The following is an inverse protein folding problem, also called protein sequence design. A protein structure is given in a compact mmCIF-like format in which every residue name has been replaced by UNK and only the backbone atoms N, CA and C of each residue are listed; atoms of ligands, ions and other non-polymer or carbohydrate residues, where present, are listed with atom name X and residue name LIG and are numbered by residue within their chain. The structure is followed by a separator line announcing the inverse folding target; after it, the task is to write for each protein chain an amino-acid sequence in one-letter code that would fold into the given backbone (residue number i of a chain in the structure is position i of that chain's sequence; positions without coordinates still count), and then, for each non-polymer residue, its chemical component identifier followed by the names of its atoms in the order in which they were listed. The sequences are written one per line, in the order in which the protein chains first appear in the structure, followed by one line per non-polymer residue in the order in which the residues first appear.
data_IF_716575793934
#
_entry.id   IF_716575793934
#
_cell.length_a   1.000
_cell.length_b   1.000
_cell.length_c   1.000
_cell.angle_alpha   90.00
_cell.angle_beta   90.00
_cell.angle_gamma   90.00
#
_symmetry.space_group_name_H-M   'P 1'
#
loop_
_entity.id
_entity.type
_entity.pdbx_description
1 polymer ?
#
# COMPACT_ATOMS: atom_id res chain seq x y z
N UNK A 1 -12.27 -14.70 7.14
CA UNK A 1 -12.63 -14.85 8.48
C UNK A 1 -13.19 -16.56 8.72
N UNK A 2 -13.67 -16.82 7.39
CA UNK A 2 -14.08 -18.47 7.40
C UNK A 2 -13.24 -19.14 7.99
N UNK A 3 -11.99 -18.88 7.57
CA UNK A 3 -10.91 -19.96 7.55
C UNK A 3 -10.30 -20.33 9.14
N UNK A 4 -10.98 -19.16 9.89
CA UNK A 4 -10.83 -19.12 11.41
C UNK A 4 -12.38 -19.52 12.21
N UNK A 5 -13.16 -19.62 11.67
CA UNK A 5 -14.24 -20.14 12.26
C UNK A 5 -14.66 -18.55 13.19
N UNK A 6 -14.66 -18.02 12.26
CA UNK A 6 -14.99 -15.93 12.99
C UNK A 6 -16.00 -15.78 11.85
N UNK A 7 -17.16 -15.42 12.62
CA UNK A 7 -18.62 -14.81 12.09
C UNK A 7 -17.96 -13.55 11.52
N UNK A 8 -18.82 -12.83 10.43
CA UNK A 8 -18.32 -10.99 9.71
C UNK A 8 -18.49 -10.21 10.78
N UNK A 9 -19.60 -10.70 11.67
CA UNK A 9 -19.86 -9.12 12.94
C UNK A 9 -19.74 -9.24 13.91
N UNK A 10 -18.43 -10.42 14.30
CA UNK A 10 -17.41 -10.81 15.58
C UNK A 10 -16.99 -9.64 15.79
N UNK A 11 -16.82 -9.00 17.42
CA UNK A 11 -16.33 -8.20 17.64
C UNK A 11 -15.15 -8.68 18.15
N UNK A 12 -13.82 -7.81 18.11
CA UNK A 12 -12.26 -8.12 18.85
C UNK A 12 -12.41 -8.68 20.04
N UNK A 13 -13.50 -8.81 20.52
CA UNK A 13 -13.59 -8.98 22.48
C UNK A 13 -13.98 -9.84 22.45
N UNK A 14 -14.58 -10.78 21.56
CA UNK A 14 -15.47 -11.63 21.51
C UNK A 14 -14.84 -13.07 20.59
N UNK A 15 -13.65 -12.62 20.34
CA UNK A 15 -12.51 -13.76 19.89
C UNK A 15 -12.07 -14.45 20.76
N UNK A 16 -11.69 -16.03 21.03
CA UNK A 16 -10.93 -16.84 21.91
C UNK A 16 -9.34 -16.46 21.31
N UNK A 17 -8.85 -16.74 22.49
CA UNK A 17 -7.39 -16.58 22.38
C UNK A 17 -6.62 -17.65 21.43
N UNK A 18 -7.14 -19.02 21.30
CA UNK A 18 -6.93 -19.57 20.04
C UNK A 18 -7.02 -19.13 18.99
N UNK A 19 -7.81 -18.43 18.47
CA UNK A 19 -7.86 -17.63 17.08
C UNK A 19 -7.58 -16.71 17.16
N UNK A 20 -6.94 -15.55 18.11
CA UNK A 20 -6.58 -14.48 18.07
C UNK A 20 -5.03 -15.18 17.61
N UNK A 21 -4.43 -16.27 18.21
CA UNK A 21 -2.93 -16.75 17.64
C UNK A 21 -3.20 -17.24 16.41
N UNK A 22 -3.97 -18.02 16.14
CA UNK A 22 -4.24 -18.46 14.50
C UNK A 22 -4.29 -17.64 13.62
N UNK A 23 -4.80 -16.80 14.03
CA UNK A 23 -4.65 -14.98 13.17
C UNK A 23 -3.53 -14.55 12.68
N UNK A 24 -3.13 -14.51 14.12
CA UNK A 24 -1.37 -14.07 14.41
C UNK A 24 -0.37 -14.48 13.75
N UNK A 25 -0.74 -15.89 13.51
CA UNK A 25 0.36 -17.19 12.69
C UNK A 25 0.13 -16.78 11.16
N UNK A 26 -1.15 -17.08 10.61
CA UNK A 26 -1.47 -16.61 9.49
C UNK A 26 -0.89 -15.29 8.92
N UNK A 27 -1.63 -13.90 9.89
CA UNK A 27 -1.10 -12.65 9.12
C UNK A 27 0.72 -12.47 9.37
N UNK A 28 1.79 -13.55 10.16
CA UNK A 28 2.72 -13.23 9.85
C UNK A 28 3.52 -14.10 8.70
N UNK A 29 2.54 -14.99 7.90
CA UNK A 29 3.19 -15.74 6.48
C UNK A 29 2.95 -14.66 5.56
N UNK A 30 1.72 -13.34 5.84
CA UNK A 30 1.48 -12.84 4.53
C UNK A 30 2.70 -11.36 4.57
N UNK A 31 2.80 -11.13 3.01
CA UNK A 31 3.24 -9.98 3.21
C UNK A 31 2.56 -8.84 3.60
N UNK A 32 2.01 -8.31 4.64
CA UNK A 32 1.47 -7.02 5.42
C UNK A 32 2.31 -6.06 5.47
N UNK A 33 1.68 -4.65 5.85
CA UNK A 33 2.44 -3.51 6.37
C UNK A 33 3.81 -3.48 5.72
N UNK A 34 5.10 -3.25 6.36
CA UNK A 34 6.45 -2.95 6.06
C UNK A 34 7.12 -3.53 5.04
N UNK A 35 6.59 -4.75 4.95
CA UNK A 35 7.38 -5.62 3.64
C UNK A 35 6.15 -5.15 2.31
N UNK A 36 4.88 -5.14 2.53
CA UNK A 36 4.75 -5.14 1.12
C UNK A 36 4.80 -3.08 1.21
N UNK A 37 4.73 -2.25 1.81
CA UNK A 37 5.65 -1.04 1.64
C UNK A 37 6.31 -0.90 0.87
N UNK A 38 7.81 -2.15 1.04
CA UNK A 38 8.93 -2.29 0.51
C UNK A 38 8.93 -2.74 -1.02
N UNK A 39 7.83 -3.44 -0.92
CA UNK A 39 8.01 -4.16 -2.35
C UNK A 39 7.10 -2.77 -3.50
N UNK A 40 6.28 -2.44 -3.11
CA UNK A 40 5.88 -1.42 -3.68
C UNK A 40 7.06 -0.29 -4.14
N UNK A 41 7.83 0.23 -3.06
CA UNK A 41 8.63 1.30 -3.60
C UNK A 41 9.93 0.61 -4.47
N UNK A 42 10.01 -0.58 -4.00
CA UNK A 42 11.08 -1.05 -5.14
C UNK A 42 10.37 -1.24 -6.21
N UNK A 43 8.89 -1.73 -6.86
CA UNK A 43 8.49 -1.62 -7.76
C UNK A 43 8.78 -0.44 -8.56
N UNK A 44 8.57 0.85 -7.96
CA UNK A 44 8.35 2.43 -8.42
C UNK A 44 10.41 2.52 -8.96
N UNK A 45 10.74 2.12 -7.85
CA UNK A 45 12.18 2.43 -7.89
C UNK A 45 12.51 1.54 -9.29
N UNK A 46 12.43 0.38 -9.58
CA UNK A 46 13.02 -0.08 -10.54
C UNK A 46 12.13 0.49 -12.00
N UNK A 47 10.90 0.46 -11.80
CA UNK A 47 10.41 1.15 -13.27
C UNK A 47 11.14 2.49 -13.46
N UNK A 48 11.33 3.79 -12.51
CA UNK A 48 12.67 5.03 -12.69
C UNK A 48 14.07 4.44 -13.33
N UNK A 49 14.69 3.64 -12.50
CA UNK A 49 16.05 2.97 -12.82
C UNK A 49 16.04 2.21 -14.35
N UNK A 50 15.13 1.54 -14.87
CA UNK A 50 14.60 1.25 -16.41
C UNK A 50 14.20 2.22 -17.34
N UNK A 51 14.36 3.39 -16.84
CA UNK A 51 13.92 4.40 -17.42
C UNK A 51 12.62 4.43 -18.32
N UNK A 52 11.57 4.03 -17.68
CA UNK A 52 10.02 3.15 -18.23
C UNK A 52 9.30 4.82 -18.24
N UNK A 53 8.45 4.92 -18.84
CA UNK A 53 7.55 6.30 -18.89
C UNK A 53 6.64 6.72 -17.92
N UNK A 54 6.44 5.23 -17.16
CA UNK A 54 5.98 5.20 -16.07
C UNK A 54 7.08 6.01 -14.61
N UNK A 55 8.03 5.30 -15.02
CA UNK A 55 9.04 5.78 -13.93
C UNK A 55 9.50 7.55 -13.72
N UNK A 56 9.18 7.85 -15.17
CA UNK A 56 9.71 9.10 -15.46
C UNK A 56 8.08 9.99 -14.96
N UNK A 57 6.95 9.35 -14.70
CA UNK A 57 5.76 9.99 -14.49
C UNK A 57 5.82 10.08 -12.54
N UNK A 58 6.56 9.04 -12.53
CA UNK A 58 6.52 8.56 -10.85
C UNK A 58 7.59 9.87 -10.32
N UNK A 59 8.36 10.07 -11.21
CA UNK A 59 9.94 10.70 -10.71
C UNK A 59 9.21 12.62 -10.36
N UNK A 60 8.74 12.92 -11.34
CA UNK A 60 8.18 14.10 -12.09
C UNK A 60 6.70 14.33 -11.29
N UNK A 61 6.34 13.25 -10.30
CA UNK A 61 5.08 13.61 -9.29
C UNK A 61 3.77 13.95 -10.37
N UNK A 62 3.82 13.31 -11.37
CA UNK A 62 2.57 13.12 -12.66
C UNK A 62 1.31 12.23 -12.47
N UNK A 63 0.66 12.25 -13.33
CA UNK A 63 -0.55 10.88 -13.09
C UNK A 63 0.55 10.08 -14.15
N UNK A 64 -0.03 8.87 -13.59
CA UNK A 64 0.86 7.34 -14.77
C UNK A 64 -0.10 6.40 -15.08
N UNK A 65 -1.15 6.90 -15.15
CA UNK A 65 -2.25 6.04 -15.57
C UNK A 65 -3.15 6.77 -17.21
N UNK A 66 -2.09 7.38 -18.26
CA UNK A 66 -2.74 8.04 -18.67
C UNK A 66 -3.97 8.92 -18.44
N UNK A 67 -3.97 9.41 -17.40
CA UNK A 67 -5.23 10.97 -17.12
C UNK A 67 -4.18 12.37 -18.05
N UNK A 68 -5.25 12.95 -17.99
CA UNK A 68 -4.92 14.18 -18.61
C UNK A 68 -4.33 15.21 -17.49
N UNK A 69 -3.42 15.80 -18.08
CA UNK A 69 -2.65 17.13 -17.14
C UNK A 69 -2.97 18.93 -17.10
N UNK A 70 -3.84 18.94 -18.01
CA UNK A 70 -4.43 20.22 -17.73
C UNK A 70 -5.06 20.69 -16.89
N UNK A 71 -5.74 19.51 -16.40
CA UNK A 71 -6.76 20.13 -14.85
C UNK A 71 -6.89 18.87 -14.17
N UNK A 72 -7.13 19.33 -12.89
CA UNK A 72 -7.60 18.38 -12.11
C UNK A 72 -6.39 17.19 -11.44
N UNK A 73 -4.88 17.50 -11.84
CA UNK A 73 -4.00 16.87 -10.87
C UNK A 73 -3.61 16.97 -10.00
N UNK A 74 -4.00 17.35 -8.66
CA UNK A 74 -3.64 18.01 -7.69
C UNK A 74 -3.02 16.43 -6.65
N UNK A 75 -4.22 15.96 -6.83
CA UNK A 75 -3.52 14.59 -6.02
C UNK A 75 -2.48 13.67 -6.30
N UNK A 76 -1.99 13.87 -7.69
CA UNK A 76 -1.30 13.10 -8.53
C UNK A 76 0.45 13.89 -7.96
N UNK A 77 0.37 14.93 -8.53
CA UNK A 77 1.24 15.72 -7.47
C UNK A 77 1.40 15.79 -6.40
N UNK A 78 0.84 15.68 -5.38
CA UNK A 78 0.93 15.43 -3.95
C UNK A 78 1.55 14.27 -3.57
N UNK A 79 1.17 13.50 -4.04
CA UNK A 79 1.38 11.80 -3.67
C UNK A 79 2.18 10.73 -4.66
N UNK A 80 2.23 10.88 -6.04
CA UNK A 80 2.93 10.20 -6.96
C UNK A 80 4.59 10.33 -6.56
N UNK A 81 4.95 10.40 -5.43
CA UNK A 81 6.84 10.44 -5.30
C UNK A 81 7.03 9.25 -4.85
N UNK A 82 8.19 9.10 -5.39
CA UNK A 82 9.10 8.33 -5.25
C UNK A 82 9.44 7.30 -4.05
N UNK A 83 9.76 8.33 -2.92
CA UNK A 83 9.25 7.50 -1.88
C UNK A 83 7.72 7.77 -1.37
N UNK A 84 6.56 7.27 -1.85
CA UNK A 84 4.93 6.94 -1.54
C UNK A 84 5.32 7.14 -0.48
N UNK A 85 4.51 7.99 0.35
CA UNK A 85 4.09 8.21 2.04
C UNK A 85 2.63 7.30 1.65
N UNK A 86 3.50 5.32 2.04
CA UNK A 86 2.02 4.34 2.27
C UNK A 86 1.75 4.38 3.84
N UNK A 87 1.38 6.02 4.01
CA UNK A 87 0.40 5.73 5.65
C UNK A 87 1.54 6.39 6.87
N UNK A 88 2.44 7.01 6.87
CA UNK A 88 2.84 7.89 7.78
C UNK A 88 1.90 9.44 7.38
N UNK A 89 1.32 9.88 8.53
CA UNK A 89 1.07 11.02 8.76
C UNK A 89 2.33 11.68 9.26
N UNK A 90 3.38 11.95 8.35
CA UNK A 90 4.33 13.38 8.39
C UNK A 90 3.40 14.43 9.28
N UNK A 91 4.05 14.98 9.99
CA UNK A 91 3.14 16.22 10.56
C UNK A 91 2.59 17.28 9.27
N UNK A 92 2.03 18.25 9.60
CA UNK A 92 1.41 19.57 8.38
C UNK A 92 2.68 20.16 8.11
#
# INVERSE_FOLDING_TARGET
MARFYVHETAKIGDLANKQVLSLTAALSEMKIENDLRRQILDDIRRLKDTGTVRGRRHALGLPVRGQNTRSQIKTAIKLNKLDRRLGLKGPR
#
